data_IF_517806797865
#
_entry.id   IF_517806797865
#
_cell.length_a   1.000
_cell.length_b   1.000
_cell.length_c   1.000
_cell.angle_alpha   90.00
_cell.angle_beta   90.00
_cell.angle_gamma   90.00
#
_symmetry.space_group_name_H-M   'P 1'
#
loop_
_entity.id
_entity.type
_entity.pdbx_description
1 polymer ?
#
# COMPACT_ATOMS: atom_id res chain seq x y z
N UNK A 1 -12.57 7.52 3.31
CA UNK A 1 -11.56 7.24 2.33
C UNK A 1 -10.50 8.26 2.04
N UNK A 2 -9.18 8.01 2.03
CA UNK A 2 -7.89 8.68 2.41
C UNK A 2 -7.08 8.29 1.08
N UNK A 3 -6.03 9.44 1.15
CA UNK A 3 -4.90 9.26 0.41
C UNK A 3 -3.63 10.34 0.68
N UNK A 4 -2.49 9.95 -0.17
CA UNK A 4 -1.03 11.07 0.38
C UNK A 4 -0.45 9.24 0.95
N UNK A 5 0.81 10.16 1.78
CA UNK A 5 2.14 9.60 2.04
C UNK A 5 1.80 8.09 3.05
N UNK A 6 2.36 6.35 2.23
CA UNK A 6 1.97 5.50 2.87
C UNK A 6 2.14 5.25 4.45
N UNK A 7 3.06 5.75 4.81
CA UNK A 7 3.19 5.85 6.50
C UNK A 7 2.16 7.02 7.37
N UNK A 8 1.39 8.05 6.58
CA UNK A 8 0.08 8.60 7.14
C UNK A 8 -1.19 7.69 7.14
N UNK A 9 -1.24 6.98 6.10
CA UNK A 9 -2.13 6.08 6.05
C UNK A 9 -1.90 5.02 6.56
N UNK A 10 -0.84 4.54 6.82
CA UNK A 10 -0.74 3.42 8.35
C UNK A 10 -1.33 3.71 9.78
N UNK A 11 -0.86 5.03 9.73
CA UNK A 11 -1.76 5.34 11.08
C UNK A 11 -3.03 5.66 11.14
N UNK A 12 -3.54 6.35 9.74
CA UNK A 12 -5.22 6.24 9.52
C UNK A 12 -5.69 4.96 9.19
N UNK A 13 -5.25 3.94 9.09
CA UNK A 13 -5.85 2.99 8.93
C UNK A 13 -6.28 1.98 10.14
N UNK A 14 -5.05 2.28 11.25
CA UNK A 14 -4.34 1.86 12.45
C UNK A 14 -5.76 2.66 13.51
N UNK A 15 -6.18 4.11 13.41
CA UNK A 15 -7.19 4.43 13.72
C UNK A 15 -8.52 4.57 13.44
N UNK A 16 -8.52 4.21 12.11
CA UNK A 16 -10.20 2.81 11.83
C UNK A 16 -10.47 2.03 12.30
N UNK A 17 -9.29 1.21 12.45
CA UNK A 17 -9.71 -0.23 13.38
C UNK A 17 -9.99 -0.19 14.98
N UNK A 18 -8.97 0.57 15.38
CA UNK A 18 -9.35 1.29 17.04
C UNK A 18 -10.71 2.00 17.03
N UNK A 19 -11.15 2.32 16.07
CA UNK A 19 -12.71 2.65 16.22
C UNK A 19 -13.43 2.17 15.42
N UNK A 20 -13.28 0.97 15.05
CA UNK A 20 -13.93 0.38 14.32
C UNK A 20 -15.12 0.84 13.09
N UNK A 21 -14.47 1.26 12.34
CA UNK A 21 -14.77 2.03 11.33
C UNK A 21 -14.07 1.81 10.08
N UNK A 22 -14.71 1.38 9.16
CA UNK A 22 -14.45 0.72 7.75
C UNK A 22 -13.82 2.03 6.42
N UNK A 23 -12.87 1.92 6.52
CA UNK A 23 -11.71 2.72 5.31
C UNK A 23 -11.32 2.12 4.25
N UNK A 24 -10.98 2.92 3.34
CA UNK A 24 -11.11 2.98 1.87
C UNK A 24 -9.57 3.98 1.56
N UNK A 25 -8.11 3.33 1.39
CA UNK A 25 -7.13 4.11 1.21
C UNK A 25 -6.63 3.58 -0.25
N UNK A 26 -6.16 4.88 -0.80
CA UNK A 26 -5.34 5.11 -2.19
C UNK A 26 -3.85 4.69 -2.00
N UNK A 27 -3.36 3.85 -2.10
CA UNK A 27 -1.93 3.70 -1.69
C UNK A 27 -1.06 3.93 -3.24
N UNK A 28 -0.14 4.59 -3.25
CA UNK A 28 0.88 5.12 -3.83
C UNK A 28 2.16 4.50 -3.73
N UNK A 29 2.11 3.60 -4.55
CA UNK A 29 3.55 2.80 -4.69
C UNK A 29 4.23 3.03 -5.97
N UNK A 30 5.55 2.88 -6.28
CA UNK A 30 6.27 3.30 -7.76
C UNK A 30 5.69 2.02 -8.79
N UNK A 31 5.37 2.99 -9.88
CA UNK A 31 4.75 1.95 -10.95
C UNK A 31 5.63 2.30 -12.52
N UNK A 32 6.30 1.42 -12.37
CA UNK A 32 7.39 1.68 -13.57
C UNK A 32 6.51 1.14 -15.03
N UNK A 33 6.01 0.53 -15.16
CA UNK A 33 5.18 -0.42 -16.12
C UNK A 33 3.39 0.34 -15.92
N UNK A 34 3.04 0.15 -14.83
CA UNK A 34 1.49 0.53 -14.94
C UNK A 34 0.37 -0.08 -15.45
N UNK A 35 0.95 -1.66 -16.12
CA UNK A 35 0.35 -2.66 -16.78
C UNK A 35 0.45 -3.63 -16.17
N UNK A 36 0.91 -3.79 -15.28
CA UNK A 36 0.49 -5.45 -14.06
C UNK A 36 1.52 -6.62 -14.86
N UNK A 37 2.57 -5.78 -15.11
CA UNK A 37 4.30 -6.60 -15.85
C UNK A 37 5.42 -6.96 -15.42
N UNK A 38 5.93 -5.21 -14.31
CA UNK A 38 7.09 -5.22 -14.74
C UNK A 38 7.47 -5.76 -12.87
N UNK A 39 6.38 -5.61 -11.66
CA UNK A 39 6.69 -6.17 -10.51
C UNK A 39 6.95 -5.08 -9.60
N UNK A 40 6.96 -3.83 -10.34
CA UNK A 40 7.72 -2.68 -9.49
C UNK A 40 6.69 -2.13 -8.31
N UNK A 41 5.64 -1.75 -8.55
CA UNK A 41 4.21 -1.62 -7.39
C UNK A 41 3.85 -3.05 -6.63
N UNK A 42 4.46 -4.13 -6.61
CA UNK A 42 4.01 -4.94 -6.23
C UNK A 42 4.21 -5.14 -4.21
N UNK A 43 3.11 -5.58 -3.88
CA UNK A 43 3.12 -5.62 -1.64
C UNK A 43 2.78 -6.99 -1.83
N UNK A 44 3.39 -7.65 -1.25
CA UNK A 44 2.76 -9.39 -0.74
C UNK A 44 3.02 -9.75 -2.49
N UNK A 45 1.47 -10.55 -2.11
CA UNK A 45 0.57 -11.03 -3.25
C UNK A 45 -0.04 -10.27 -4.86
N UNK A 46 -0.39 -8.76 -4.32
CA UNK A 46 -1.05 -7.78 -5.08
C UNK A 46 0.06 -6.79 -5.52
N UNK A 47 -0.65 -6.42 -6.88
CA UNK A 47 0.22 -5.15 -7.77
C UNK A 47 -1.08 -4.38 -7.53
N UNK A 48 -0.07 -2.91 -7.06
CA UNK A 48 -1.00 -1.89 -6.86
C UNK A 48 -1.66 -1.11 -8.04
N UNK A 49 -0.85 -1.09 -9.38
CA UNK A 49 -1.38 -0.82 -10.29
C UNK A 49 -2.60 -1.87 -11.30
N UNK A 50 -2.92 -2.85 -10.72
CA UNK A 50 -3.46 -3.85 -11.12
C UNK A 50 -5.01 -4.28 -9.99
N UNK A 51 -4.71 -4.57 -8.86
CA UNK A 51 -5.68 -4.90 -8.14
C UNK A 51 -5.88 -3.93 -7.11
N UNK A 52 -5.09 -2.59 -7.27
CA UNK A 52 -5.67 -1.42 -6.73
C UNK A 52 -5.96 0.05 -7.51
N UNK A 53 -5.66 0.53 -7.58
CA UNK A 53 -4.53 1.21 -6.02
C UNK A 53 -5.67 1.64 -4.87
N UNK A 54 -6.50 1.45 -4.95
CA UNK A 54 -7.87 1.88 -3.71
C UNK A 54 -7.67 0.41 -3.00
N UNK A 55 -7.49 0.57 -1.77
CA UNK A 55 -7.84 -1.11 -1.24
C UNK A 55 -8.69 -0.83 -0.02
N UNK A 56 -9.19 -1.63 0.53
CA UNK A 56 -10.59 -1.75 1.73
C UNK A 56 -9.05 -1.94 2.99
N UNK A 57 -9.97 -1.94 4.02
CA UNK A 57 -9.50 -2.03 5.87
C UNK A 57 -9.39 -3.66 5.38
N UNK A 58 -10.60 -5.05 5.02
CA UNK A 58 -10.36 -6.40 4.88
C UNK A 58 -9.08 -6.63 3.91
N UNK A 59 -8.72 -5.87 2.92
CA UNK A 59 -7.58 -6.31 1.63
C UNK A 59 -6.28 -5.97 2.59
N UNK A 60 -6.30 -4.89 3.44
CA UNK A 60 -5.13 -4.09 3.96
C UNK A 60 -4.78 -5.04 5.02
N UNK A 61 -5.76 -5.32 5.94
CA UNK A 61 -5.41 -6.41 7.06
C UNK A 61 -4.50 -7.68 6.75
N UNK A 62 -4.40 -7.97 5.21
CA UNK A 62 -3.63 -9.00 4.59
C UNK A 62 -2.19 -8.71 4.34
N UNK A 63 -1.70 -7.48 4.24
CA UNK A 63 -0.48 -6.83 3.50
C UNK A 63 0.09 -6.51 4.15
N UNK A 64 1.51 -7.64 4.31
CA UNK A 64 2.66 -7.60 5.62
C UNK A 64 3.36 -6.04 5.10
N UNK A 65 3.03 -5.71 4.02
CA UNK A 65 4.35 -4.82 3.53
C UNK A 65 3.80 -3.66 3.74
N UNK A 66 2.30 -3.78 3.93
CA UNK A 66 1.70 -2.12 4.10
C UNK A 66 1.82 -1.09 5.20
N UNK A 67 3.10 -0.07 4.74
CA UNK A 67 3.25 1.04 6.49
C UNK A 67 4.37 0.34 6.50
N UNK A 68 5.15 -0.51 6.32
CA UNK A 68 6.69 -1.08 6.59
C UNK A 68 7.38 -1.06 5.34
N UNK A 69 7.14 -1.33 4.44
CA UNK A 69 8.89 -1.35 3.26
C UNK A 69 8.10 -1.10 1.93
N UNK A 70 8.73 -0.57 1.03
CA UNK A 70 8.26 -0.35 -0.45
C UNK A 70 9.24 -0.99 -1.56
N UNK A 71 8.88 -0.79 -2.55
CA UNK A 71 10.26 -1.38 -3.14
C UNK A 71 10.69 -0.06 -4.27
N UNK A 72 11.86 0.95 -4.66
CA UNK A 72 12.27 1.68 -4.65
C UNK A 72 12.35 1.46 -6.13
N UNK A 73 13.00 2.86 -7.29
CA UNK A 73 12.96 2.59 -8.45
C UNK A 73 13.49 1.68 -9.39
N UNK A 74 14.62 1.22 -8.25
CA UNK A 74 15.46 -0.22 -8.72
C UNK A 74 14.61 -1.75 -8.34
N UNK A 75 13.19 -1.50 -7.62
CA UNK A 75 12.83 -2.44 -7.54
C UNK A 75 13.62 -3.42 -6.08
N UNK A 76 14.07 -2.76 -5.68
CA UNK A 76 14.77 -3.20 -3.98
C UNK A 76 13.64 -3.03 -3.01
N UNK A 77 13.87 -3.77 -2.68
CA UNK A 77 12.85 -3.45 -0.85
C UNK A 77 13.37 -2.72 0.04
N UNK A 78 12.63 -1.68 -0.02
CA UNK A 78 13.09 -0.73 1.11
C UNK A 78 12.23 -0.05 2.51
N UNK A 79 12.61 -0.06 3.64
CA UNK A 79 11.81 0.54 4.46
C UNK A 79 11.54 1.66 4.44
N UNK A 80 9.94 1.72 5.08
CA UNK A 80 9.59 3.66 5.33
C UNK A 80 10.65 4.40 5.94
N UNK A 81 10.80 3.65 7.66
CA UNK A 81 12.24 4.29 8.07
C UNK A 81 13.28 3.43 7.70
N UNK A 82 14.28 3.71 7.76
CA UNK A 82 15.69 3.55 8.03
C UNK A 82 15.79 2.39 8.95
#
# INVERSE_FOLDING_TARGET
LACGPEVMLWFTYKACQELGVDCQLSLERYMKCGAGVCGCCVMDDSRVCKDGPVFDSSQLSKLTEFGVSKRDECGRLVKFRP
#
